data_IF_511403930245
#
_entry.id   IF_511403930245
#
_cell.length_a   1.000
_cell.length_b   1.000
_cell.length_c   1.000
_cell.angle_alpha   90.00
_cell.angle_beta   90.00
_cell.angle_gamma   90.00
#
_symmetry.space_group_name_H-M   'P 1'
#
loop_
_entity.id
_entity.type
_entity.pdbx_description
1 polymer ?
#
# COMPACT_ATOMS: atom_id res chain seq x y z
N UNK A 1 -25.61 8.02 0.52
CA UNK A 1 -25.60 7.16 -0.72
C UNK A 1 -24.66 6.24 -0.19
N UNK A 2 -25.36 5.04 -0.16
CA UNK A 2 -24.19 3.72 0.82
C UNK A 2 -23.82 3.37 -0.95
N UNK A 3 -22.49 3.34 -1.50
CA UNK A 3 -21.54 3.07 -2.52
C UNK A 3 -21.14 1.54 -1.94
N UNK A 4 -21.75 1.05 -2.88
CA UNK A 4 -21.57 -0.31 -2.47
C UNK A 4 -20.37 -0.77 -2.41
N UNK A 5 -19.47 -0.53 -0.85
CA UNK A 5 -18.60 -1.34 -0.56
C UNK A 5 -18.32 -3.01 -0.83
N UNK A 6 -17.99 -3.03 -1.95
CA UNK A 6 -17.29 -4.60 -2.47
C UNK A 6 -16.20 -4.55 -1.01
N UNK A 7 -17.08 -5.91 -0.30
CA UNK A 7 -16.24 -6.40 1.37
C UNK A 7 -15.25 -6.61 0.50
N UNK A 8 -13.94 -5.76 1.73
CA UNK A 8 -12.66 -6.53 1.57
C UNK A 8 -12.82 -8.14 2.01
N UNK A 9 -11.72 -8.19 0.65
CA UNK A 9 -11.36 -10.06 0.66
C UNK A 9 -9.97 -10.18 1.71
N UNK A 10 -9.71 -10.49 2.94
CA UNK A 10 -8.27 -11.12 3.19
C UNK A 10 -7.54 -11.92 2.02
N UNK A 11 -6.92 -11.75 1.12
CA UNK A 11 -5.93 -11.42 0.13
C UNK A 11 -4.60 -12.81 0.51
N UNK A 12 -4.55 -13.75 0.16
CA UNK A 12 -2.70 -14.53 0.01
C UNK A 12 -1.77 -13.02 -0.44
N UNK A 13 -0.80 -12.26 0.54
CA UNK A 13 -0.04 -11.64 -0.14
C UNK A 13 1.08 -11.00 1.21
N UNK A 14 1.44 -10.02 0.86
CA UNK A 14 3.20 -9.38 2.19
C UNK A 14 2.89 -8.11 1.89
N UNK A 15 3.35 -7.07 3.11
CA UNK A 15 3.68 -6.12 2.91
C UNK A 15 4.88 -5.71 3.83
N UNK A 16 5.79 -5.44 3.40
CA UNK A 16 7.14 -4.88 4.11
C UNK A 16 7.57 -3.77 4.47
N UNK A 17 7.98 -2.49 5.12
CA UNK A 17 8.57 -1.63 4.63
C UNK A 17 9.41 -1.21 6.38
N UNK A 18 10.83 -0.33 5.66
CA UNK A 18 11.65 0.42 6.82
C UNK A 18 10.98 1.68 6.91
N UNK A 19 11.20 1.72 8.38
CA UNK A 19 10.56 3.29 9.12
C UNK A 19 11.39 3.58 9.54
N UNK A 20 12.18 4.90 9.05
CA UNK A 20 13.31 5.49 9.95
C UNK A 20 12.65 6.76 10.83
N UNK A 21 13.01 6.35 11.70
CA UNK A 21 12.75 7.70 12.95
C UNK A 21 13.72 8.00 13.69
N UNK A 22 13.65 9.40 14.42
CA UNK A 22 14.99 9.48 15.24
C UNK A 22 15.39 8.67 16.17
N UNK A 23 14.74 7.70 16.47
CA UNK A 23 14.87 7.07 17.67
C UNK A 23 15.70 5.47 17.10
N UNK A 24 16.13 5.33 15.44
CA UNK A 24 16.49 4.37 14.71
C UNK A 24 15.30 3.71 13.89
N UNK A 25 15.97 2.48 12.99
CA UNK A 25 14.70 1.55 12.01
C UNK A 25 13.83 0.46 12.71
N UNK A 26 12.87 1.25 12.34
CA UNK A 26 11.62 0.08 12.59
C UNK A 26 11.33 -0.64 11.23
N UNK A 27 11.14 -1.94 11.84
CA UNK A 27 10.46 -3.18 10.94
C UNK A 27 9.20 -3.36 10.51
N UNK A 28 8.53 -2.63 9.51
CA UNK A 28 7.31 -3.49 9.31
C UNK A 28 6.71 -4.41 8.56
N UNK A 29 6.21 -5.33 8.86
CA UNK A 29 6.18 -7.08 8.02
C UNK A 29 4.39 -7.16 8.39
N UNK A 30 3.91 -7.67 7.29
CA UNK A 30 2.69 -8.51 7.22
C UNK A 30 2.52 -9.54 6.30
N UNK A 31 2.77 -10.81 6.31
CA UNK A 31 2.08 -12.48 5.69
C UNK A 31 1.64 -13.09 5.79
N UNK A 32 0.25 -12.54 6.60
CA UNK A 32 -0.72 -13.63 6.82
C UNK A 32 -1.16 -12.99 5.77
N UNK A 33 -1.48 -12.16 5.11
CA UNK A 33 -2.32 -11.72 4.49
C UNK A 33 -2.40 -10.06 3.78
N UNK A 34 -3.61 -9.33 2.55
CA UNK A 34 -3.66 -8.16 2.95
C UNK A 34 -5.08 -8.28 2.51
N UNK A 35 -5.29 -7.23 3.31
CA UNK A 35 -6.95 -6.59 2.71
C UNK A 35 -7.04 -6.09 1.59
N UNK A 36 -7.79 -6.47 0.44
CA UNK A 36 -7.88 -5.72 -0.49
C UNK A 36 -9.49 -5.83 -1.23
N UNK A 37 -9.88 -4.93 -1.60
CA UNK A 37 -11.10 -4.17 -1.95
C UNK A 37 -10.83 -3.02 -3.30
N UNK A 38 -12.17 -2.65 -4.08
CA UNK A 38 -12.08 -1.84 -4.43
C UNK A 38 -13.07 -0.61 -4.13
N UNK A 39 -12.55 0.44 -4.69
CA UNK A 39 -13.60 1.64 -4.56
C UNK A 39 -14.11 2.87 -5.38
N UNK A 40 -14.88 3.16 -6.14
CA UNK A 40 -15.09 3.90 -7.39
C UNK A 40 -13.82 3.59 -8.52
N UNK A 41 -13.11 4.15 -8.83
CA UNK A 41 -11.91 4.64 -9.49
C UNK A 41 -10.60 3.94 -8.72
N UNK A 42 -10.66 3.51 -7.03
CA UNK A 42 -9.23 2.93 -6.82
C UNK A 42 -9.54 1.45 -6.27
N UNK A 43 -8.00 0.81 -6.17
CA UNK A 43 -7.87 -0.29 -5.70
C UNK A 43 -7.24 -0.49 -4.47
N UNK A 44 -7.80 -0.74 -3.56
CA UNK A 44 -7.10 -0.47 -2.15
C UNK A 44 -6.61 -1.94 -1.49
N UNK A 45 -5.03 -1.76 -1.66
CA UNK A 45 -4.52 -2.83 -0.59
C UNK A 45 -3.92 -2.44 0.60
N UNK A 46 -4.36 -2.95 1.56
CA UNK A 46 -3.97 -2.92 3.11
C UNK A 46 -3.58 -3.88 3.88
N UNK A 47 -2.85 -3.07 4.93
CA UNK A 47 -1.59 -4.11 5.76
C UNK A 47 -1.69 -3.52 7.03
N UNK A 48 -1.94 -4.22 8.06
CA UNK A 48 -2.38 -3.67 9.00
C UNK A 48 -1.37 -5.11 9.78
N UNK A 49 -0.27 -4.81 11.15
CA UNK A 49 0.29 -5.49 11.63
C UNK A 49 -0.31 -5.77 13.09
N UNK A 50 -1.63 -5.00 13.25
CA UNK A 50 -2.17 -5.20 14.67
C UNK A 50 -1.90 -4.66 15.92
N UNK A 51 -0.39 -3.93 15.26
CA UNK A 51 0.37 -3.26 16.81
C UNK A 51 -0.23 -1.26 16.02
N UNK A 52 -0.96 -1.04 15.69
CA UNK A 52 -1.40 0.71 15.43
C UNK A 52 -0.26 0.63 14.35
N UNK A 53 0.29 0.23 13.42
CA UNK A 53 0.96 0.98 12.02
C UNK A 53 0.28 0.00 10.93
N UNK A 54 0.18 0.64 10.21
CA UNK A 54 -0.51 -0.17 9.03
C UNK A 54 0.26 0.78 7.48
N UNK A 55 0.02 -0.02 6.77
CA UNK A 55 0.39 0.63 5.07
C UNK A 55 -0.92 0.37 4.34
N UNK A 56 -1.67 1.71 3.88
CA UNK A 56 -2.30 1.67 2.70
C UNK A 56 -1.67 1.95 1.02
N UNK A 57 -2.40 1.10 0.54
CA UNK A 57 -1.63 1.21 -1.61
C UNK A 57 -2.82 1.57 -2.14
N UNK A 58 -2.96 2.38 -2.55
CA UNK A 58 -4.15 2.71 -3.06
C UNK A 58 -3.39 3.02 -4.98
N UNK A 59 -4.28 2.16 -5.77
CA UNK A 59 -3.94 2.45 -7.32
C UNK A 59 -4.82 2.74 -7.89
N UNK A 60 -4.68 3.46 -8.93
CA UNK A 60 -6.15 4.42 -9.79
C UNK A 60 -6.42 2.95 -10.30
N UNK A 61 -7.54 2.51 -11.00
CA UNK A 61 -8.17 1.66 -11.52
C UNK A 61 -7.86 1.57 -13.02
N UNK A 62 -7.22 0.32 -13.51
CA UNK A 62 -6.25 0.62 -14.60
C UNK A 62 -5.03 0.87 -14.78
N UNK A 63 -4.30 1.22 -13.97
CA UNK A 63 -3.16 1.28 -14.16
C UNK A 63 -2.33 0.31 -14.34
N UNK A 64 -1.21 0.72 -14.97
CA UNK A 64 -0.21 -0.69 -15.99
C UNK A 64 1.33 -1.00 -15.00
N UNK A 65 1.83 -1.76 -15.41
CA UNK A 65 2.86 -1.64 -14.75
C UNK A 65 4.00 -0.74 -15.15
N UNK A 66 4.16 -0.42 -14.23
CA UNK A 66 5.58 1.24 -14.48
C UNK A 66 6.35 1.72 -13.11
N UNK A 67 6.82 3.21 -13.66
CA UNK A 67 7.42 3.93 -11.87
C UNK A 67 6.76 5.14 -11.96
N UNK A 68 6.31 5.53 -11.24
CA UNK A 68 5.41 6.44 -10.83
C UNK A 68 6.16 7.30 -9.27
N UNK A 69 5.58 8.43 -9.41
CA UNK A 69 6.05 9.31 -8.19
C UNK A 69 4.46 9.08 -7.46
N UNK A 70 4.46 9.05 -6.13
CA UNK A 70 3.43 9.27 -5.40
C UNK A 70 3.28 10.51 -5.69
N UNK A 71 1.21 10.31 -5.32
CA UNK A 71 0.41 11.49 -5.84
C UNK A 71 0.01 11.69 -4.43
N UNK A 72 -0.71 13.14 -4.63
CA UNK A 72 -2.11 13.63 -2.97
C UNK A 72 -3.19 13.28 -4.23
N UNK A 73 -3.53 12.75 -4.72
CA UNK A 73 -4.43 12.52 -5.58
C UNK A 73 -5.03 11.30 -6.08
N UNK A 74 -6.63 11.02 -6.39
CA UNK A 74 -6.79 9.48 -6.74
C UNK A 74 -6.29 9.96 -8.37
N UNK A 75 -6.02 10.26 -8.75
CA UNK A 75 -5.52 9.99 -10.23
C UNK A 75 -3.90 9.63 -10.35
N UNK A 76 -3.36 9.31 -8.75
CA UNK A 76 -1.78 9.14 -9.26
C UNK A 76 -1.89 8.03 -8.08
N UNK A 77 -0.74 7.01 -8.09
CA UNK A 77 -0.20 5.93 -7.03
C UNK A 77 -0.18 6.28 -5.50
N UNK A 78 -1.27 6.72 -4.58
CA UNK A 78 -0.63 6.80 -3.11
C UNK A 78 -0.47 5.45 -2.22
N UNK A 79 0.84 6.22 -1.22
CA UNK A 79 1.02 5.09 -0.14
C UNK A 79 0.54 6.01 1.09
N UNK A 80 -0.05 5.37 2.01
CA UNK A 80 -0.48 6.34 3.13
C UNK A 80 -0.16 5.44 4.62
N UNK A 81 0.83 5.94 5.43
CA UNK A 81 1.53 4.99 6.39
C UNK A 81 0.43 5.99 7.56
N UNK A 82 0.19 4.53 8.51
CA UNK A 82 -0.66 4.72 9.54
C UNK A 82 0.46 4.28 11.11
N UNK A 83 0.18 5.13 11.75
CA UNK A 83 1.22 5.34 13.43
C UNK A 83 0.24 5.34 14.42
N UNK A 84 0.07 4.62 14.88
CA UNK A 84 -0.85 4.95 16.23
C UNK A 84 -2.27 5.35 15.59
N UNK A 85 -2.47 7.02 15.94
CA UNK A 85 -3.92 7.45 15.54
C UNK A 85 -3.64 8.17 14.16
N UNK A 86 -2.49 8.45 13.68
CA UNK A 86 -1.90 9.61 12.52
C UNK A 86 -1.85 8.73 11.20
N UNK A 87 -2.25 9.21 10.15
CA UNK A 87 -2.61 8.69 9.07
C UNK A 87 -1.69 9.84 7.96
N UNK A 88 -1.09 9.41 7.03
CA UNK A 88 0.09 10.51 6.34
C UNK A 88 0.49 9.83 4.84
N UNK A 89 0.07 10.64 4.19
CA UNK A 89 0.62 10.06 2.85
C UNK A 89 2.51 10.35 2.52
N UNK A 90 2.77 9.26 1.70
CA UNK A 90 4.03 9.14 1.11
C UNK A 90 4.26 10.42 0.54
N UNK A 91 4.70 11.40 0.74
CA UNK A 91 5.07 12.90 -0.36
C UNK A 91 6.27 13.72 0.08
N UNK A 92 7.26 13.68 -0.54
CA UNK A 92 7.70 13.22 -1.57
C UNK A 92 7.80 11.49 -2.15
N UNK A 93 7.63 10.78 -2.71
CA UNK A 93 7.62 9.10 -3.19
C UNK A 93 7.63 8.62 -4.49
N UNK A 94 7.91 7.32 -4.50
CA UNK A 94 7.96 6.65 -5.48
C UNK A 94 7.69 5.26 -5.41
N UNK A 95 6.93 4.89 -6.47
CA UNK A 95 6.52 3.35 -6.75
C UNK A 95 6.88 2.86 -8.17
N UNK A 96 7.50 1.62 -8.18
CA UNK A 96 7.65 0.50 -9.09
C UNK A 96 6.26 -0.32 -8.88
N UNK A 97 5.80 -0.41 -9.96
CA UNK A 97 4.81 -1.54 -9.85
C UNK A 97 4.78 -2.84 -11.21
N UNK A 98 4.34 -3.45 -11.24
CA UNK A 98 3.74 -4.50 -11.90
C UNK A 98 2.99 -5.36 -11.82
N UNK A 99 2.05 -5.05 -12.87
CA UNK A 99 0.47 -5.56 -12.67
C UNK A 99 0.23 -6.89 -13.27
N UNK A 100 -0.30 -7.66 -12.69
CA UNK A 100 -0.74 -9.39 -13.41
C UNK A 100 0.58 -10.09 -13.86
N UNK A 101 0.33 -11.37 -14.03
CA UNK A 101 1.40 -12.12 -14.16
C UNK A 101 1.08 -13.58 -13.16
N UNK A 102 2.15 -13.60 -12.51
CA UNK A 102 2.60 -14.53 -11.23
C UNK A 102 1.30 -14.10 -10.22
N UNK A 103 1.31 -13.12 -9.88
CA UNK A 103 0.73 -11.96 -8.71
C UNK A 103 -0.24 -11.07 -9.90
N UNK A 104 -1.42 -10.49 -8.80
CA UNK A 104 -1.85 -9.20 -9.26
C UNK A 104 -1.47 -7.86 -8.81
N UNK A 105 -1.00 -8.01 -7.94
CA UNK A 105 0.45 -6.42 -8.28
C UNK A 105 1.73 -6.88 -7.21
N UNK A 106 2.72 -6.23 -7.66
CA UNK A 106 3.80 -6.47 -6.99
C UNK A 106 4.50 -5.12 -7.12
N UNK A 107 4.82 -4.39 -5.88
CA UNK A 107 5.30 -3.29 -5.91
C UNK A 107 6.33 -2.85 -5.17
N UNK A 108 7.53 -1.95 -5.64
CA UNK A 108 8.13 -1.33 -4.35
C UNK A 108 8.18 0.13 -4.40
N UNK A 109 8.60 0.49 -3.04
CA UNK A 109 8.06 2.06 -2.53
C UNK A 109 9.15 2.62 -2.22
N UNK A 110 9.06 4.03 -1.76
CA UNK A 110 9.50 4.82 -0.88
C UNK A 110 9.15 6.02 -0.77
N UNK A 111 9.04 6.72 0.28
CA UNK A 111 8.89 8.01 0.57
C UNK A 111 9.07 8.26 1.80
N UNK A 112 8.53 9.71 2.03
CA UNK A 112 8.52 10.51 3.58
C UNK A 112 7.27 11.04 3.72
N UNK A 113 6.75 10.96 4.86
CA UNK A 113 5.36 11.03 5.46
C UNK A 113 5.27 12.44 5.98
N UNK A 114 4.29 12.84 6.74
CA UNK A 114 4.06 14.05 6.95
C UNK A 114 4.91 14.59 8.39
N UNK A 115 5.21 13.38 8.95
CA UNK A 115 5.77 13.92 9.87
C UNK A 115 7.37 13.38 9.96
N UNK A 116 7.84 13.64 9.26
CA UNK A 116 9.46 13.71 8.79
C UNK A 116 9.71 12.57 8.56
N UNK A 117 9.01 11.07 8.67
CA UNK A 117 9.46 9.87 8.65
C UNK A 117 9.83 9.42 7.35
N UNK A 118 10.70 8.53 7.36
CA UNK A 118 11.10 8.01 5.84
C UNK A 118 11.14 6.54 5.69
N UNK A 119 9.97 6.32 4.73
CA UNK A 119 10.11 4.87 4.49
C UNK A 119 10.85 4.34 3.50
N UNK A 120 11.51 3.17 3.60
CA UNK A 120 12.45 3.06 2.75
C UNK A 120 12.12 1.33 2.79
N UNK A 121 12.70 0.90 1.81
CA UNK A 121 12.45 -0.75 0.76
C UNK A 121 10.96 -0.98 1.07
N UNK A 122 10.12 -0.60 1.14
CA UNK A 122 8.74 -0.64 1.19
C UNK A 122 8.33 -2.14 -0.34
N UNK A 123 7.71 -2.99 0.04
CA UNK A 123 7.83 -4.13 -1.26
C UNK A 123 6.00 -4.49 -0.65
N UNK A 124 5.21 -4.48 -1.59
CA UNK A 124 4.23 -5.30 -1.24
C UNK A 124 3.94 -6.66 -2.63
N UNK A 125 3.66 -7.81 -2.16
CA UNK A 125 2.48 -8.64 -3.27
C UNK A 125 1.41 -9.21 -2.82
N UNK A 126 0.60 -8.44 -3.83
CA UNK A 126 -0.80 -9.17 -3.71
C UNK A 126 -0.99 -10.26 -5.03
N UNK A 127 -1.02 -11.41 -4.33
CA UNK A 127 -1.55 -12.67 -5.44
C UNK A 127 -2.70 -12.49 -6.12
N UNK A 128 -2.70 -13.24 -6.91
CA UNK A 128 -4.29 -13.59 -8.14
C UNK A 128 -5.25 -14.37 -6.93
N UNK A 129 -6.28 -13.56 -7.08
CA UNK A 129 -7.54 -14.43 -6.99
C UNK A 129 -7.97 -15.98 -6.99
N UNK A 130 -7.70 -16.74 -5.63
CA UNK A 130 -7.81 -17.76 -6.17
C UNK A 130 -9.08 -18.22 -6.38
N UNK A 131 -9.26 -18.92 -7.90
CA UNK A 131 -10.17 -19.31 -8.47
C UNK A 131 -11.13 -18.40 -9.08
N UNK A 132 -11.16 -18.17 -9.92
CA UNK A 132 -12.32 -17.65 -10.85
C UNK A 132 -13.14 -19.07 -11.19
#
# INVERSE_FOLDING_TARGET
MKGNIQMSANRSGYLSAEVITADGTLQFRVTDGLDFYQRSIIQCIEADNGQGTAFYVYLPMGIQSGSFSLGLTEGSPMVIHVTGSSEAELYPGTLELTVGGDAQFVGRFSGMDANDLHVKNGSFRLENEAGA
#
